data_IF_788157491444
#
_entry.id   IF_788157491444
#
_cell.length_a   1.000
_cell.length_b   1.000
_cell.length_c   1.000
_cell.angle_alpha   90.00
_cell.angle_beta   90.00
_cell.angle_gamma   90.00
#
_symmetry.space_group_name_H-M   'P 1'
#
loop_
_entity.id
_entity.type
_entity.pdbx_description
1 polymer ?
#
# COMPACT_ATOMS: atom_id res chain seq x y z
N UNK A 1 -25.75 -11.02 -5.48
CA UNK A 1 -24.61 -9.63 -5.03
C UNK A 1 -23.41 -10.76 -4.21
N UNK A 2 -22.63 -10.42 -5.58
CA UNK A 2 -20.86 -11.02 -4.58
C UNK A 2 -20.37 -9.63 -4.36
N UNK A 3 -19.50 -9.45 -2.80
CA UNK A 3 -19.07 -8.18 -2.59
C UNK A 3 -17.92 -8.35 -3.11
N UNK A 4 -17.17 -7.86 -3.75
CA UNK A 4 -15.72 -8.56 -4.42
C UNK A 4 -15.02 -7.09 -3.63
N UNK A 5 -13.81 -7.77 -2.31
CA UNK A 5 -12.70 -7.03 -2.56
C UNK A 5 -12.35 -6.55 -3.62
N UNK A 6 -12.40 -4.59 -3.23
CA UNK A 6 -11.97 -3.72 -4.45
C UNK A 6 -10.59 -3.52 -4.26
N UNK A 7 -9.72 -3.17 -4.82
CA UNK A 7 -8.43 -2.67 -4.95
C UNK A 7 -8.92 -1.50 -4.22
N UNK A 8 -9.91 -0.32 -4.52
CA UNK A 8 -9.92 0.95 -4.39
C UNK A 8 -10.67 0.92 -3.07
N UNK A 9 -11.09 0.53 -2.52
CA UNK A 9 -11.80 0.58 -0.73
C UNK A 9 -10.44 0.22 -0.05
N UNK A 10 -10.09 -0.59 -0.34
CA UNK A 10 -8.72 -0.97 0.61
C UNK A 10 -7.42 0.34 0.63
N UNK A 11 -7.53 0.72 -1.14
CA UNK A 11 -6.46 2.15 -1.31
C UNK A 11 -6.71 3.09 -0.11
N UNK A 12 -7.87 3.37 -0.24
CA UNK A 12 -8.46 4.66 0.03
C UNK A 12 -8.34 4.43 1.62
N UNK A 13 -8.84 3.13 2.27
CA UNK A 13 -9.02 3.41 3.66
C UNK A 13 -7.31 3.25 4.15
N UNK A 14 -6.59 2.74 3.42
CA UNK A 14 -5.23 2.89 4.00
C UNK A 14 -4.65 4.11 3.81
N UNK A 15 -4.93 4.98 3.06
CA UNK A 15 -4.66 6.71 2.81
C UNK A 15 -5.51 7.31 3.87
N UNK A 16 -6.58 7.15 4.04
CA UNK A 16 -7.36 7.46 5.47
C UNK A 16 -6.70 7.73 6.96
N UNK A 17 -6.62 6.17 7.02
CA UNK A 17 -6.50 5.78 7.82
C UNK A 17 -4.26 6.56 8.05
N UNK A 18 -3.48 6.26 7.53
CA UNK A 18 -2.67 6.96 7.48
C UNK A 18 -2.25 8.65 8.08
N UNK A 19 -3.31 9.67 6.83
CA UNK A 19 -3.60 10.65 7.24
C UNK A 19 -3.92 10.93 8.99
N UNK A 20 -4.84 10.63 9.10
CA UNK A 20 -5.32 10.77 10.68
C UNK A 20 -4.50 10.50 11.68
N UNK A 21 -3.91 9.31 11.23
CA UNK A 21 -3.42 9.00 12.59
C UNK A 21 -2.03 8.62 13.15
N UNK A 22 -1.95 10.06 14.53
CA UNK A 22 -0.47 10.14 14.78
C UNK A 22 0.17 9.18 15.46
N UNK A 23 -0.10 7.73 15.47
CA UNK A 23 0.10 6.91 16.75
C UNK A 23 0.92 5.52 15.62
N UNK A 24 1.87 5.23 16.11
CA UNK A 24 2.38 4.06 15.23
C UNK A 24 2.27 3.02 15.06
N UNK A 25 1.18 2.60 16.24
CA UNK A 25 0.23 1.45 15.96
C UNK A 25 -0.40 1.43 14.64
N UNK A 26 -1.36 2.01 14.18
CA UNK A 26 -1.55 1.64 13.06
C UNK A 26 -0.64 1.52 11.22
N UNK A 27 0.25 1.92 11.57
CA UNK A 27 0.94 1.28 10.87
C UNK A 27 1.15 -0.33 10.32
N UNK A 28 0.60 -1.07 11.59
CA UNK A 28 0.24 -2.36 10.90
C UNK A 28 -0.79 -2.86 10.32
N UNK A 29 -1.91 -1.85 10.57
CA UNK A 29 -3.45 -1.96 9.50
C UNK A 29 -3.24 -1.33 8.31
N UNK A 30 -2.24 0.06 8.07
CA UNK A 30 -2.15 0.63 6.85
C UNK A 30 -1.39 -0.23 6.09
N UNK A 31 -0.55 -1.16 6.36
CA UNK A 31 0.47 -2.35 5.71
C UNK A 31 -0.43 -3.20 5.42
N UNK A 32 -1.41 -3.34 6.24
CA UNK A 32 -2.47 -4.98 5.79
C UNK A 32 -3.34 -4.60 4.97
N UNK A 33 -3.34 -3.16 5.26
CA UNK A 33 -4.91 -2.72 3.90
C UNK A 33 -3.74 -2.54 2.91
N UNK A 34 -2.94 -1.96 2.66
CA UNK A 34 -2.37 -1.80 1.17
C UNK A 34 -1.65 -3.37 0.66
N UNK A 35 -1.59 -4.55 1.04
CA UNK A 35 -1.07 -6.00 1.04
C UNK A 35 -2.65 -6.59 0.20
N UNK A 36 -3.71 -5.98 0.99
CA UNK A 36 -4.88 -6.80 0.74
C UNK A 36 -5.05 -5.44 -0.95
N UNK A 37 -5.01 -4.36 -1.09
CA UNK A 37 -5.32 -3.64 -2.35
C UNK A 37 -4.40 -4.25 -3.19
N UNK A 38 -3.40 -4.72 -2.92
CA UNK A 38 -2.04 -5.28 -4.30
C UNK A 38 -2.76 -6.58 -4.49
N UNK A 39 -3.31 -7.40 -4.00
CA UNK A 39 -3.81 -8.72 -4.05
C UNK A 39 -5.02 -8.65 -5.17
N UNK A 40 -6.14 -7.70 -4.86
CA UNK A 40 -7.21 -7.31 -6.10
C UNK A 40 -6.90 -6.87 -7.60
N UNK A 41 -7.32 -7.49 -7.80
CA UNK A 41 -7.35 -6.79 -9.73
C UNK A 41 -7.10 -4.98 -9.49
N UNK A 42 -6.34 -4.85 -10.42
CA UNK A 42 -6.05 -3.16 -10.62
C UNK A 42 -5.13 -2.64 -11.79
N UNK A 43 -5.20 -1.71 -12.37
CA UNK A 43 -4.22 -0.80 -13.23
C UNK A 43 -2.50 -1.15 -12.74
N UNK A 44 -1.57 -1.27 -13.48
CA UNK A 44 -0.15 -0.96 -13.04
C UNK A 44 0.15 0.33 -12.11
N UNK A 45 -0.62 1.19 -13.03
CA UNK A 45 -0.29 2.66 -12.12
C UNK A 45 -0.64 2.93 -10.92
N UNK A 46 -2.06 2.39 -10.83
CA UNK A 46 -2.61 2.19 -9.13
C UNK A 46 -1.49 0.93 -7.90
N UNK A 47 -1.29 0.23 -8.86
CA UNK A 47 -0.46 -0.84 -8.11
C UNK A 47 1.00 -0.72 -7.60
N UNK A 48 1.72 0.61 -8.90
CA UNK A 48 2.65 1.62 -8.41
C UNK A 48 2.01 2.45 -7.13
N UNK A 49 1.96 3.22 -6.94
CA UNK A 49 0.90 3.71 -6.02
C UNK A 49 0.98 3.33 -4.44
N UNK A 50 0.07 2.01 -4.53
CA UNK A 50 0.47 1.27 -3.36
C UNK A 50 1.43 0.50 -3.25
N UNK A 51 2.48 0.59 -3.82
CA UNK A 51 4.10 -0.09 -3.21
C UNK A 51 4.59 1.38 -2.95
N UNK A 52 4.62 2.13 -3.57
CA UNK A 52 5.18 3.33 -2.62
C UNK A 52 4.40 3.84 -1.24
N UNK A 53 3.29 3.73 -1.26
CA UNK A 53 2.61 4.07 0.00
C UNK A 53 3.05 2.91 1.29
N UNK A 54 3.05 1.67 0.57
CA UNK A 54 3.92 0.44 1.38
C UNK A 54 5.37 0.60 1.74
N UNK A 55 5.89 1.27 0.65
CA UNK A 55 7.75 1.46 1.26
C UNK A 55 7.55 2.53 2.06
N UNK A 56 6.62 3.88 1.95
CA UNK A 56 6.84 4.91 3.31
C UNK A 56 6.58 4.39 4.64
N UNK A 57 5.59 3.51 4.61
CA UNK A 57 4.59 3.00 6.11
C UNK A 57 6.19 1.52 6.57
N UNK A 58 6.48 1.25 5.72
CA UNK A 58 7.87 0.18 6.30
C UNK A 58 9.39 1.00 6.46
N UNK A 59 9.31 2.25 5.90
CA UNK A 59 10.41 3.34 6.49
C UNK A 59 10.04 4.01 7.90
N UNK A 60 8.55 4.27 8.02
CA UNK A 60 8.54 5.00 9.20
C UNK A 60 8.48 3.82 10.52
N UNK A 61 8.45 2.52 10.07
CA UNK A 61 8.56 1.37 10.61
C UNK A 61 9.65 1.03 11.17
N UNK A 62 11.02 1.48 10.65
CA UNK A 62 12.45 1.13 10.24
C UNK A 62 12.62 -0.14 10.02
N UNK A 63 11.78 -0.65 8.91
CA UNK A 63 11.63 -1.93 7.89
C UNK A 63 12.21 -1.60 6.14
N UNK A 64 13.54 -0.96 6.67
CA UNK A 64 14.20 -0.83 5.27
C UNK A 64 14.31 -1.60 4.22
N UNK A 65 14.80 -2.68 4.56
CA UNK A 65 14.96 -3.79 3.71
C UNK A 65 13.51 -4.09 2.82
N UNK A 66 12.40 -4.50 3.20
CA UNK A 66 11.01 -4.29 2.96
C UNK A 66 10.29 -3.22 2.47
N UNK A 67 10.72 -1.72 2.73
CA UNK A 67 10.65 -0.64 1.87
C UNK A 67 11.56 -0.34 0.68
N UNK A 68 12.57 -0.77 0.71
CA UNK A 68 13.55 -1.39 -0.56
C UNK A 68 12.60 -2.26 -1.59
N UNK A 69 12.58 -3.34 -1.26
CA UNK A 69 11.71 -4.15 -2.22
C UNK A 69 10.35 -3.82 -2.75
N UNK A 70 9.58 -2.80 -1.73
CA UNK A 70 8.17 -1.81 -2.49
C UNK A 70 8.92 -1.16 -3.22
N UNK A 71 9.76 -0.10 -3.24
CA UNK A 71 10.21 1.05 -3.89
C UNK A 71 10.62 -0.08 -5.59
N UNK A 72 11.25 -0.90 -5.23
CA UNK A 72 11.65 -1.50 -6.43
C UNK A 72 10.89 -2.17 -7.45
N UNK A 73 9.76 -2.60 -6.82
CA UNK A 73 9.28 -2.93 -7.30
C UNK A 73 7.99 -2.10 -8.01
N UNK A 74 7.74 -0.97 -7.46
CA UNK A 74 6.95 0.30 -7.96
C UNK A 74 7.96 0.92 -9.25
N UNK A 75 9.13 0.98 -9.50
CA UNK A 75 9.50 1.04 -10.10
C UNK A 75 9.79 0.04 -11.44
N UNK A 76 9.56 -1.02 -10.96
CA UNK A 76 9.65 -1.82 -12.34
C UNK A 76 7.96 -1.85 -12.91
N UNK A 77 7.25 -1.32 -12.52
CA UNK A 77 5.84 -1.07 -12.81
C UNK A 77 5.64 -0.03 -13.56
N UNK A 78 6.56 0.83 -14.04
CA UNK A 78 7.04 2.08 -14.90
C UNK A 78 7.22 1.79 -16.19
N UNK A 79 6.02 2.32 -17.09
CA UNK A 79 5.88 2.58 -18.62
C UNK A 79 7.24 2.27 -19.39
N UNK A 80 6.44 1.51 -20.35
CA UNK A 80 6.47 1.59 -21.72
C UNK A 80 4.86 2.20 -21.90
#
# INVERSE_FOLDING_TARGET
ISIKRSFEAFFLKAYALADSSLDASCSSTVISLLEDALRCPSDRLRKGQALNNLGSVYVDCNKLDAAADCYINALKIRHT
#
